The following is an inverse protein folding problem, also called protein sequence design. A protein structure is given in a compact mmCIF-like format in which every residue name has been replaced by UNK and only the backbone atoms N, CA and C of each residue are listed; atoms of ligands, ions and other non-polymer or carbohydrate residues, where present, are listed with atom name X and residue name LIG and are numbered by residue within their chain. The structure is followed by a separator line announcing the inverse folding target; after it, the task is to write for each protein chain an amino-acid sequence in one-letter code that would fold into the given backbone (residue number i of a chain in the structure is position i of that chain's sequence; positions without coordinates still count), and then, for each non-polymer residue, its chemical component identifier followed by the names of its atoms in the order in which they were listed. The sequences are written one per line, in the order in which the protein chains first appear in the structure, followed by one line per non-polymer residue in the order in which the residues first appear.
data_IF_478133932196
#
_entry.id   IF_478133932196
#
_cell.length_a   1.000
_cell.length_b   1.000
_cell.length_c   1.000
_cell.angle_alpha   90.00
_cell.angle_beta   90.00
_cell.angle_gamma   90.00
#
_symmetry.space_group_name_H-M   'P 1'
#
loop_
_entity.id
_entity.type
_entity.pdbx_description
1 polymer ?
#
# COMPACT_ATOMS: atom_id res chain seq x y z
N UNK A 1 5.61 -13.26 10.42
CA UNK A 1 5.57 -12.39 9.40
C UNK A 1 4.75 -13.49 8.25
N UNK A 2 3.32 -13.57 7.76
CA UNK A 2 3.47 -14.36 6.73
C UNK A 2 3.77 -14.09 5.20
N UNK A 3 4.78 -15.10 5.12
CA UNK A 3 5.51 -14.80 3.27
C UNK A 3 4.20 -15.17 2.53
N UNK A 4 3.19 -15.30 2.41
CA UNK A 4 2.20 -15.70 1.26
C UNK A 4 1.53 -14.47 1.29
N UNK A 5 1.12 -13.26 2.02
CA UNK A 5 0.77 -11.96 2.03
C UNK A 5 1.44 -10.74 0.83
N UNK A 6 0.78 -9.88 0.18
CA UNK A 6 1.68 -8.97 -0.48
C UNK A 6 2.44 -7.92 0.72
N UNK A 7 3.63 -6.92 0.04
CA UNK A 7 4.02 -6.25 1.15
C UNK A 7 3.28 -5.39 1.22
N UNK A 8 3.23 -4.91 2.33
CA UNK A 8 2.13 -3.26 2.69
C UNK A 8 3.42 -2.29 2.93
N UNK A 9 3.11 -0.98 2.57
CA UNK A 9 3.47 0.22 2.95
C UNK A 9 3.44 0.57 4.75
N UNK A 10 4.37 0.83 5.07
CA UNK A 10 4.22 0.65 6.76
C UNK A 10 3.28 2.07 6.92
N UNK A 11 3.25 3.30 5.94
CA UNK A 11 2.31 4.13 5.90
C UNK A 11 0.19 3.36 6.43
N UNK A 12 0.55 2.71 5.39
CA UNK A 12 -1.12 2.11 5.68
C UNK A 12 -1.28 1.40 6.71
N UNK A 13 0.01 0.34 7.07
CA UNK A 13 -0.40 -0.59 8.70
C UNK A 13 -0.81 0.69 9.51
N UNK A 14 0.03 2.06 9.81
CA UNK A 14 -0.23 2.76 10.59
C UNK A 14 -1.80 3.40 10.53
N UNK A 15 -2.08 4.04 9.64
CA UNK A 15 -3.21 4.63 9.87
C UNK A 15 -4.61 3.16 9.96
N UNK A 16 -4.55 2.16 9.20
CA UNK A 16 -4.94 1.34 9.49
C UNK A 16 -5.40 1.13 11.16
N UNK A 17 -4.07 0.85 12.03
CA UNK A 17 -4.57 0.94 13.40
C UNK A 17 -4.66 1.95 14.22
N UNK A 18 -4.23 3.04 13.85
CA UNK A 18 -4.95 4.25 14.20
C UNK A 18 -6.41 4.99 14.38
N UNK A 19 -6.90 4.30 12.86
CA UNK A 19 -8.71 4.18 12.73
C UNK A 19 -9.54 3.53 13.92
N UNK A 20 -8.68 2.62 14.46
CA UNK A 20 -9.23 1.50 15.38
C UNK A 20 -9.55 1.94 16.39
N UNK A 21 -10.68 2.15 17.19
CA UNK A 21 -11.19 2.08 18.62
C UNK A 21 -10.42 1.60 19.78
N UNK A 22 -9.79 2.03 20.93
CA UNK A 22 -9.32 1.44 22.37
C UNK A 22 -9.76 0.11 22.22
N UNK A 23 -10.60 -0.08 22.07
CA UNK A 23 -11.06 -1.66 22.26
C UNK A 23 -11.10 -2.59 21.21
N UNK A 24 -10.95 -2.24 20.14
CA UNK A 24 -9.88 -3.43 18.44
C UNK A 24 -8.58 -3.07 18.66
N UNK A 25 -8.24 -2.14 19.04
CA UNK A 25 -7.18 -1.90 19.01
C UNK A 25 -6.23 -3.01 20.33
N UNK A 26 -6.76 -2.78 20.99
CA UNK A 26 -6.45 -4.28 22.12
C UNK A 26 -6.46 -5.33 21.97
N UNK A 27 -7.11 -5.92 20.83
CA UNK A 27 -7.39 -7.25 20.42
C UNK A 27 -6.54 -7.58 19.12
N UNK A 28 -5.67 -6.42 18.68
CA UNK A 28 -4.72 -6.26 17.12
C UNK A 28 -4.11 -7.97 17.48
N UNK A 29 -3.33 -7.91 18.52
CA UNK A 29 -2.61 -9.12 18.19
C UNK A 29 -3.27 -10.65 18.04
N UNK A 30 -4.53 -10.92 18.66
CA UNK A 30 -5.16 -12.14 18.41
C UNK A 30 -5.82 -11.59 17.94
N UNK A 31 -5.86 -10.60 16.75
CA UNK A 31 -6.22 -10.40 15.19
C UNK A 31 -5.62 -11.38 14.27
N UNK A 32 -4.22 -10.68 14.26
CA UNK A 32 -3.87 -10.79 13.66
C UNK A 32 -2.73 -12.23 13.61
N UNK A 33 -3.10 -13.52 15.07
CA UNK A 33 -3.05 -14.90 14.75
C UNK A 33 -4.12 -15.31 14.22
N UNK A 34 -5.51 -14.63 14.40
CA UNK A 34 -6.55 -15.31 13.80
C UNK A 34 -6.55 -15.60 12.44
N UNK A 35 -6.05 -14.18 11.82
CA UNK A 35 -6.23 -13.78 10.24
C UNK A 35 -5.01 -14.77 9.75
N UNK A 36 -4.26 -14.82 10.12
CA UNK A 36 -2.72 -15.39 9.77
C UNK A 36 -2.92 -17.46 10.01
N UNK A 37 -3.84 -17.86 10.47
CA UNK A 37 -4.20 -18.87 10.59
C UNK A 37 -4.96 -19.52 9.51
N UNK A 38 -5.48 -18.32 8.92
CA UNK A 38 -6.75 -18.53 7.48
C UNK A 38 -5.71 -18.82 6.46
N UNK A 39 -6.88 -19.96 5.50
CA UNK A 39 -6.27 -19.71 3.95
C UNK A 39 -6.21 -18.49 3.57
N UNK A 40 -5.19 -18.40 1.85
CA UNK A 40 -4.97 -17.14 1.57
C UNK A 40 -4.61 -17.76 0.10
N UNK A 41 -5.65 -17.34 -1.08
CA UNK A 41 -6.19 -17.52 -2.13
C UNK A 41 -5.93 -16.16 -2.83
N UNK A 42 -4.63 -16.63 -3.68
CA UNK A 42 -4.17 -15.53 -4.74
C UNK A 42 -4.69 -15.55 -6.29
N UNK A 43 -5.10 -14.68 -6.42
CA UNK A 43 -5.98 -14.57 -7.93
C UNK A 43 -4.91 -13.08 -8.50
N UNK A 44 -4.39 -13.40 -9.51
CA UNK A 44 -3.95 -11.96 -10.16
C UNK A 44 -2.58 -11.51 -8.73
N UNK A 45 -3.50 -10.39 -9.58
CA UNK A 45 -2.49 -9.02 -8.33
C UNK A 45 -3.88 -8.93 -6.89
N UNK A 46 -5.02 -9.77 -7.02
CA UNK A 46 -5.41 -9.71 -5.61
C UNK A 46 -5.63 -10.96 -4.70
N UNK A 47 -5.82 -11.15 -3.68
CA UNK A 47 -5.41 -11.81 -2.83
C UNK A 47 -6.50 -11.75 -1.78
N UNK A 48 -7.38 -12.98 -1.12
CA UNK A 48 -8.69 -13.04 -0.88
C UNK A 48 -8.26 -14.22 0.47
N UNK A 49 -9.04 -13.64 1.79
CA UNK A 49 -9.21 -14.50 2.79
C UNK A 49 -10.50 -14.37 3.45
N UNK A 50 -10.94 -15.71 3.38
CA UNK A 50 -11.96 -15.76 4.08
C UNK A 50 -12.41 -15.74 5.70
N UNK A 51 -12.72 -14.77 6.22
CA UNK A 51 -12.93 -14.23 7.83
C UNK A 51 -13.88 -15.57 8.68
N UNK A 52 -14.83 -15.23 7.87
CA UNK A 52 -16.20 -16.44 7.81
C UNK A 52 -16.95 -16.93 6.48
N UNK A 53 -18.05 -17.33 6.59
CA UNK A 53 -19.33 -17.69 5.75
C UNK A 53 -19.47 -16.65 4.53
N UNK A 54 -19.69 -15.70 5.21
CA UNK A 54 -20.00 -14.11 4.46
C UNK A 54 -19.52 -13.37 4.56
N UNK A 55 -18.20 -13.19 4.95
CA UNK A 55 -17.21 -11.82 5.01
C UNK A 55 -15.73 -12.62 4.12
N UNK A 56 -15.15 -11.92 3.56
CA UNK A 56 -14.15 -11.85 3.00
C UNK A 56 -13.16 -10.29 3.36
N UNK A 57 -12.01 -10.51 3.26
CA UNK A 57 -10.89 -9.95 3.38
C UNK A 57 -10.17 -9.84 1.91
N UNK A 58 -10.02 -8.69 1.32
CA UNK A 58 -9.56 -8.75 -0.22
C UNK A 58 -7.90 -7.80 -0.16
N UNK A 59 -7.17 -8.01 -0.67
CA UNK A 59 -5.97 -7.07 -0.97
C UNK A 59 -5.47 -7.07 -2.24
N UNK A 60 -5.77 -6.09 -2.99
CA UNK A 60 -5.03 -5.59 -3.94
C UNK A 60 -3.75 -5.09 -4.21
N UNK A 61 -3.14 -5.28 -4.49
CA UNK A 61 -1.11 -5.12 -4.98
C UNK A 61 -1.17 -5.44 -5.83
N UNK A 62 -1.39 -4.29 -7.52
CA UNK A 62 -0.67 -4.54 -8.77
C UNK A 62 0.66 -4.42 -8.72
N UNK A 63 1.31 -4.02 -8.14
CA UNK A 63 2.66 -4.12 -7.87
C UNK A 63 3.33 -5.12 -6.92
N UNK A 64 2.83 -5.69 -6.37
CA UNK A 64 3.24 -7.17 -5.13
C UNK A 64 3.30 -6.15 -4.06
N UNK A 65 3.05 -4.55 -4.19
CA UNK A 65 3.34 -3.73 -2.34
C UNK A 65 1.37 -3.32 -2.30
N UNK A 66 1.09 -3.04 -1.19
CA UNK A 66 0.13 -2.71 -0.55
C UNK A 66 -0.06 -1.13 -0.40
N UNK A 67 0.04 -0.04 -1.58
CA UNK A 67 0.57 1.55 -0.97
C UNK A 67 -0.74 2.59 -0.26
N UNK A 68 -1.77 2.07 -0.62
CA UNK A 68 -3.18 2.73 0.01
C UNK A 68 -4.15 1.94 0.73
N UNK A 69 -4.13 2.69 1.91
CA UNK A 69 -5.29 1.98 2.35
C UNK A 69 -6.85 1.03 1.64
N UNK A 70 -7.59 2.01 0.96
CA UNK A 70 -8.11 1.23 -0.06
C UNK A 70 -8.65 -0.24 -0.46
N UNK A 71 -6.59 -0.51 -1.18
CA UNK A 71 -6.24 -1.85 -1.32
C UNK A 71 -6.40 -2.83 -0.57
N UNK A 72 -6.92 -2.82 1.02
CA UNK A 72 -7.27 -3.40 2.03
C UNK A 72 -8.79 -3.09 2.37
N UNK A 73 -9.92 -4.25 1.54
CA UNK A 73 -10.93 -4.37 1.63
C UNK A 73 -11.69 -5.75 2.66
N UNK A 74 -12.71 -4.95 3.48
CA UNK A 74 -12.83 -6.03 4.42
C UNK A 74 -14.99 -6.28 3.84
N UNK A 75 -15.36 -7.17 3.80
CA UNK A 75 -16.74 -6.98 4.08
C UNK A 75 -17.59 -6.94 5.23
N UNK A 76 -16.79 -7.23 6.29
CA UNK A 76 -17.55 -7.12 7.61
C UNK A 76 -18.18 -5.75 7.92
N UNK A 77 -19.48 -5.99 9.12
CA UNK A 77 -20.05 -5.00 9.32
C UNK A 77 -19.18 -3.57 10.50
N UNK A 78 -18.08 -3.92 10.35
CA UNK A 78 -17.35 -2.76 11.38
C UNK A 78 -16.31 -2.08 10.06
N UNK A 79 -16.43 -2.12 8.81
CA UNK A 79 -15.51 -1.76 7.54
C UNK A 79 -16.49 -0.37 7.46
N UNK A 80 -15.44 0.98 7.49
CA UNK A 80 -13.89 0.65 7.13
C UNK A 80 -12.69 0.46 8.11
N UNK A 81 -13.54 0.99 9.12
CA UNK A 81 -12.20 0.80 10.18
C UNK A 81 -12.55 -0.61 11.50
N UNK A 82 -12.37 -1.68 10.74
CA UNK A 82 -12.89 -2.99 11.42
C UNK A 82 -10.92 -3.10 11.47
N UNK A 83 -11.36 -4.38 12.60
CA UNK A 83 -10.06 -5.11 13.41
C UNK A 83 -9.48 -6.08 12.05
N UNK A 84 -9.83 -6.52 11.39
CA UNK A 84 -9.33 -7.39 10.40
C UNK A 84 -8.55 -6.52 9.14
N UNK A 85 -9.06 -5.26 8.75
CA UNK A 85 -7.53 -4.86 7.88
C UNK A 85 -6.79 -4.52 8.96
N UNK A 86 -6.78 -3.71 9.73
CA UNK A 86 -5.65 -4.02 10.62
C UNK A 86 -4.79 -5.34 11.08
N UNK A 87 -5.64 -6.52 11.36
CA UNK A 87 -4.88 -7.07 11.21
C UNK A 87 -4.22 -8.06 10.20
N UNK A 88 -4.90 -7.82 9.18
CA UNK A 88 -3.91 -8.04 7.86
C UNK A 88 -2.71 -7.70 7.67
N UNK A 89 -3.25 -5.98 7.74
CA UNK A 89 -1.66 -5.44 7.48
C UNK A 89 -0.64 -5.73 8.40
N UNK A 90 -1.04 -5.84 9.64
CA UNK A 90 0.15 -6.03 10.61
C UNK A 90 0.86 -7.31 10.48
N UNK A 91 0.36 -8.09 9.63
CA UNK A 91 0.42 -9.76 9.47
C UNK A 91 1.68 -9.50 8.21
N UNK A 92 1.29 -8.53 7.28
CA UNK A 92 2.23 -8.62 6.52
C UNK A 92 3.33 -8.14 6.47
N UNK A 93 4.28 -8.62 5.22
CA UNK A 93 5.74 -7.75 5.54
C UNK A 93 5.46 -6.47 4.86
N UNK A 94 6.42 -6.02 5.56
CA UNK A 94 6.78 -4.61 5.39
C UNK A 94 7.73 -4.21 3.83
N UNK A 95 6.81 -3.11 3.77
CA UNK A 95 7.58 -2.70 2.29
C UNK A 95 8.74 -1.88 2.37
N UNK A 96 9.52 -1.74 1.51
CA UNK A 96 10.94 -0.93 2.11
C UNK A 96 10.42 0.57 1.54
N UNK A 97 10.80 1.13 2.06
CA UNK A 97 10.65 2.57 1.64
C UNK A 97 11.13 3.10 0.48
N UNK A 98 12.34 2.87 0.25
CA UNK A 98 13.94 2.42 -0.47
C UNK A 98 13.45 2.21 -2.04
N UNK A 99 12.04 1.20 -2.25
CA UNK A 99 12.40 0.44 -3.26
C UNK A 99 11.42 1.16 -4.03
N UNK A 100 10.98 2.40 -3.63
CA UNK A 100 9.69 3.60 -4.64
C UNK A 100 10.73 3.47 -5.60
N UNK A 101 10.35 3.71 -6.96
CA UNK A 101 10.93 4.15 -8.13
C UNK A 101 11.12 5.87 -7.86
N UNK A 102 12.04 6.49 -7.91
CA UNK A 102 12.70 7.63 -7.92
C UNK A 102 12.40 7.75 -9.21
N UNK A 103 10.97 8.65 -9.19
CA UNK A 103 10.75 9.63 -10.50
C UNK A 103 12.09 10.53 -10.15
N UNK A 104 13.53 10.52 -10.85
CA UNK A 104 14.22 11.83 -10.84
C UNK A 104 13.54 12.71 -11.90
N UNK A 105 13.55 13.51 -11.24
CA UNK A 105 13.32 15.00 -12.04
C UNK A 105 13.86 14.90 -13.21
N UNK A 106 13.51 15.10 -14.58
CA UNK A 106 13.76 14.31 -15.91
C UNK A 106 14.18 16.06 -15.70
N UNK A 107 15.97 16.38 -15.40
CA UNK A 107 16.45 17.60 -15.78
C UNK A 107 16.64 17.64 -17.54
N UNK A 108 15.21 18.76 -17.46
CA UNK A 108 15.37 19.73 -18.81
C UNK A 108 16.50 20.14 -18.80
N UNK A 109 17.75 19.87 -19.97
CA UNK A 109 18.07 19.90 -20.55
C UNK A 109 18.18 21.35 -21.40
N UNK A 110 18.32 22.70 -20.80
CA UNK A 110 18.30 23.76 -21.04
C UNK A 110 19.10 24.08 -22.37
N UNK A 111 18.41 24.42 -23.64
CA UNK A 111 19.31 24.60 -24.70
C UNK A 111 20.18 25.96 -24.39
N UNK A 112 21.48 25.86 -24.35
CA UNK A 112 22.05 27.12 -24.05
C UNK A 112 21.76 28.16 -25.19
N UNK A 113 21.52 29.34 -24.90
CA UNK A 113 21.41 30.64 -25.49
C UNK A 113 22.10 30.42 -26.48
N UNK A 114 21.96 30.62 -28.30
CA UNK A 114 22.99 31.17 -29.23
C UNK A 114 23.05 32.59 -29.05
N UNK A 115 24.81 33.40 -29.58
CA UNK A 115 24.78 34.34 -29.47
C UNK A 115 24.33 35.39 -30.66
N UNK A 116 23.72 36.62 -30.38
CA UNK A 116 22.74 37.11 -31.57
C UNK A 116 23.68 37.49 -32.66
N UNK A 117 23.99 36.52 -33.73
CA UNK A 117 25.17 37.64 -34.69
C UNK A 117 24.28 38.93 -35.32
N UNK A 118 24.89 40.03 -35.14
CA UNK A 118 24.40 41.47 -35.47
C UNK A 118 24.26 41.90 -37.12
N UNK A 119 23.37 42.59 -37.65
CA UNK A 119 24.13 42.87 -39.11
C UNK A 119 25.03 43.82 -39.27
N UNK A 120 26.15 43.42 -39.68
CA UNK A 120 26.91 44.30 -40.44
C UNK A 120 26.39 45.49 -41.60
N UNK A 121 26.10 46.68 -41.64
CA UNK A 121 25.51 47.50 -42.08
C UNK A 121 27.12 48.57 -43.03
N UNK A 122 27.20 48.55 -43.97
CA UNK A 122 27.83 49.53 -44.82
C UNK A 122 29.21 50.35 -43.97
N UNK A 123 29.94 50.74 -45.28
CA UNK A 123 29.40 51.95 -46.02
C UNK A 123 29.22 51.46 -48.02
#
# INVERSE_FOLDING_TARGET
MNAHLPRVAPSVTAQLVAALTPRLRKRLDAGVAKVTARPVVREGDMLRIALDDDTDLELHAPDGVVTGAEGIRCGCLLAPDCLHRAAVASAAPVADPAAAPTTAPAATDLPEPAPPTQPAASP
#
